data_IF_936421492815
#
_entry.id   IF_936421492815
#
_cell.length_a   1.000
_cell.length_b   1.000
_cell.length_c   1.000
_cell.angle_alpha   90.00
_cell.angle_beta   90.00
_cell.angle_gamma   90.00
#
_symmetry.space_group_name_H-M   'P 1'
#
loop_
_entity.id
_entity.type
_entity.pdbx_description
1 polymer ?
#
# COMPACT_ATOMS: atom_id res chain seq x y z
N UNK A 1 -26.52 -27.65 -28.96
CA UNK A 1 -26.45 -29.21 -28.18
C UNK A 1 -25.35 -29.92 -28.60
N UNK A 2 -23.82 -29.60 -28.19
CA UNK A 2 -22.68 -30.20 -29.19
C UNK A 2 -22.01 -30.94 -28.07
N UNK A 3 -21.82 -32.23 -28.35
CA UNK A 3 -21.03 -33.19 -27.34
C UNK A 3 -19.53 -32.84 -27.49
N UNK A 4 -19.17 -32.45 -26.65
CA UNK A 4 -17.79 -32.86 -26.69
C UNK A 4 -17.34 -34.34 -26.30
N UNK A 5 -16.78 -34.47 -27.03
CA UNK A 5 -16.28 -36.20 -27.13
C UNK A 5 -14.96 -36.59 -26.32
N UNK A 6 -15.27 -36.88 -25.42
CA UNK A 6 -13.94 -37.34 -24.38
C UNK A 6 -12.97 -38.35 -24.42
N UNK A 7 -12.05 -37.97 -25.02
CA UNK A 7 -11.18 -39.15 -25.39
C UNK A 7 -10.56 -39.67 -24.20
N UNK A 8 -10.65 -40.94 -23.71
CA UNK A 8 -10.60 -41.52 -22.91
C UNK A 8 -9.42 -42.09 -23.49
N UNK A 9 -8.24 -41.52 -22.89
CA UNK A 9 -6.98 -42.04 -22.90
C UNK A 9 -6.68 -43.45 -22.22
N UNK A 10 -6.98 -44.57 -21.96
CA UNK A 10 -6.29 -45.57 -21.17
C UNK A 10 -4.75 -45.44 -20.93
N UNK A 11 -4.41 -45.01 -19.49
CA UNK A 11 -2.96 -44.94 -19.29
C UNK A 11 -2.64 -46.68 -19.08
N UNK A 12 -2.12 -47.41 -20.32
CA UNK A 12 -2.11 -48.35 -20.83
C UNK A 12 -0.85 -48.27 -20.72
N UNK A 13 0.76 -48.03 -19.89
CA UNK A 13 1.65 -47.61 -20.45
C UNK A 13 2.55 -48.68 -20.68
N UNK A 14 3.09 -48.18 -22.16
CA UNK A 14 3.56 -49.32 -23.49
C UNK A 14 5.00 -50.23 -22.57
N UNK A 15 5.00 -51.09 -22.35
CA UNK A 15 6.06 -51.31 -21.63
C UNK A 15 7.49 -51.65 -22.31
N UNK A 16 7.46 -51.17 -24.12
CA UNK A 16 8.18 -50.42 -24.30
C UNK A 16 9.09 -48.85 -23.80
N UNK A 17 8.01 -48.48 -23.48
CA UNK A 17 8.60 -46.96 -22.67
C UNK A 17 9.19 -47.22 -21.25
N UNK A 18 8.56 -47.97 -20.53
CA UNK A 18 9.12 -48.55 -19.69
C UNK A 18 10.71 -49.20 -19.52
N UNK A 19 11.01 -50.27 -20.76
CA UNK A 19 12.27 -50.44 -20.40
C UNK A 19 13.21 -49.35 -21.26
N UNK A 20 13.04 -48.20 -22.12
CA UNK A 20 14.03 -47.38 -22.51
C UNK A 20 13.88 -46.53 -21.38
N UNK A 21 12.59 -46.23 -20.87
CA UNK A 21 12.84 -45.20 -19.48
C UNK A 21 14.29 -45.68 -18.25
N UNK A 22 13.86 -47.17 -18.47
CA UNK A 22 15.16 -47.58 -17.25
C UNK A 22 17.00 -47.78 -17.69
N UNK A 23 16.70 -47.83 -19.19
CA UNK A 23 18.05 -48.22 -19.80
C UNK A 23 18.66 -46.62 -19.75
N UNK A 24 17.60 -45.59 -20.00
CA UNK A 24 18.30 -43.93 -20.08
C UNK A 24 18.65 -43.54 -18.68
N UNK A 25 17.67 -44.05 -17.56
CA UNK A 25 18.17 -43.44 -16.22
C UNK A 25 19.18 -44.19 -15.89
N UNK A 26 19.74 -45.51 -16.51
CA UNK A 26 21.40 -46.46 -16.27
C UNK A 26 22.16 -45.77 -16.88
N UNK A 27 22.45 -44.54 -17.66
CA UNK A 27 23.25 -43.83 -18.86
C UNK A 27 24.10 -43.08 -17.79
N UNK A 28 24.96 -43.07 -17.26
CA UNK A 28 26.34 -42.18 -16.72
C UNK A 28 26.88 -41.47 -18.11
N UNK A 29 27.12 -40.22 -17.53
CA UNK A 29 27.56 -39.11 -18.79
C UNK A 29 29.00 -39.50 -18.76
N UNK A 30 29.93 -39.52 -20.27
CA UNK A 30 31.41 -40.11 -20.69
C UNK A 30 31.45 -39.49 -20.08
N UNK A 31 31.70 -37.83 -19.88
CA UNK A 31 32.54 -36.99 -18.75
C UNK A 31 31.65 -36.27 -17.96
N UNK A 32 32.33 -36.28 -16.40
CA UNK A 32 31.52 -35.42 -15.69
C UNK A 32 31.32 -33.64 -15.83
N UNK A 33 32.26 -33.46 -16.69
CA UNK A 33 32.37 -32.06 -17.05
C UNK A 33 31.49 -32.29 -18.04
N UNK A 34 30.48 -33.02 -18.94
CA UNK A 34 29.36 -32.04 -20.03
C UNK A 34 28.06 -32.01 -19.13
N UNK A 35 28.40 -32.71 -17.53
CA UNK A 35 26.93 -32.00 -17.00
C UNK A 35 27.37 -30.75 -16.18
N UNK A 36 26.38 -29.59 -17.11
CA UNK A 36 26.60 -28.24 -16.75
C UNK A 36 25.28 -27.35 -16.05
N UNK A 37 25.42 -26.48 -15.01
CA UNK A 37 24.43 -25.83 -15.19
C UNK A 37 24.88 -24.31 -15.09
N UNK A 38 23.77 -23.40 -14.61
CA UNK A 38 24.25 -21.64 -14.41
C UNK A 38 22.91 -21.20 -13.11
N UNK A 39 23.73 -20.71 -12.19
CA UNK A 39 22.49 -19.56 -11.73
C UNK A 39 21.35 -19.01 -11.98
N UNK A 40 20.04 -19.73 -12.02
CA UNK A 40 18.90 -19.26 -12.38
C UNK A 40 18.93 -17.29 -12.37
N UNK A 41 19.65 -16.22 -11.56
CA UNK A 41 19.62 -15.65 -11.60
C UNK A 41 20.09 -14.65 -12.50
N UNK A 42 21.60 -15.78 -13.07
CA UNK A 42 22.41 -15.37 -14.32
C UNK A 42 21.72 -14.97 -15.46
N UNK A 43 20.33 -16.52 -15.29
CA UNK A 43 19.52 -16.45 -16.95
C UNK A 43 18.91 -15.23 -16.91
N UNK A 44 18.37 -15.14 -15.87
CA UNK A 44 17.31 -14.16 -15.89
C UNK A 44 17.37 -12.33 -15.49
N UNK A 45 19.05 -12.53 -15.68
CA UNK A 45 19.64 -10.74 -15.59
C UNK A 45 19.16 -10.23 -17.29
N UNK A 46 19.20 -8.96 -16.90
CA UNK A 46 18.70 -8.46 -18.06
C UNK A 46 17.43 -8.47 -18.70
N UNK A 47 16.30 -8.74 -17.89
CA UNK A 47 15.25 -9.42 -18.27
C UNK A 47 15.24 -10.82 -19.14
N UNK A 48 16.14 -11.71 -18.71
CA UNK A 48 16.53 -13.04 -19.18
C UNK A 48 16.73 -12.74 -20.80
N UNK A 49 17.82 -12.26 -20.67
CA UNK A 49 18.32 -11.50 -21.96
C UNK A 49 19.20 -12.95 -22.87
N UNK A 50 19.57 -13.97 -21.81
CA UNK A 50 19.95 -14.87 -22.29
C UNK A 50 19.13 -15.99 -22.76
N UNK A 51 17.74 -16.08 -22.50
CA UNK A 51 16.46 -16.47 -22.91
C UNK A 51 16.34 -15.67 -24.10
N UNK A 52 16.69 -14.90 -24.69
CA UNK A 52 16.16 -13.99 -25.91
C UNK A 52 16.73 -14.07 -27.20
N UNK A 53 17.20 -15.32 -27.49
CA UNK A 53 18.11 -15.65 -28.47
C UNK A 53 19.17 -14.79 -29.23
N UNK A 54 19.98 -14.67 -28.19
CA UNK A 54 21.16 -14.31 -28.73
C UNK A 54 22.40 -15.10 -28.85
N UNK A 55 22.74 -14.62 -30.02
CA UNK A 55 24.18 -14.89 -30.88
C UNK A 55 25.27 -15.42 -30.09
N UNK A 56 25.36 -15.12 -28.77
CA UNK A 56 26.79 -14.99 -27.67
C UNK A 56 26.25 -16.32 -27.50
N UNK A 57 28.01 -16.76 -27.61
CA UNK A 57 28.21 -18.24 -26.60
C UNK A 57 28.24 -17.94 -25.23
N UNK A 58 27.43 -18.54 -24.50
CA UNK A 58 26.76 -18.61 -23.00
C UNK A 58 27.36 -19.62 -22.57
N UNK A 59 28.49 -20.56 -23.28
CA UNK A 59 28.85 -21.79 -22.14
C UNK A 59 29.64 -21.65 -20.88
N UNK A 60 30.65 -20.42 -21.37
CA UNK A 60 31.43 -19.75 -20.21
C UNK A 60 30.69 -19.30 -19.07
N UNK A 61 29.17 -19.13 -19.16
CA UNK A 61 28.21 -18.68 -17.77
C UNK A 61 28.05 -19.79 -16.98
N UNK A 62 28.17 -21.00 -17.67
CA UNK A 62 28.08 -21.92 -17.02
C UNK A 62 28.74 -22.93 -16.49
N UNK A 63 29.21 -23.60 -15.46
CA UNK A 63 29.63 -24.90 -14.33
C UNK A 63 29.48 -25.99 -14.46
N UNK A 64 30.30 -26.94 -14.32
CA UNK A 64 30.34 -28.46 -14.10
C UNK A 64 29.43 -28.96 -12.69
N UNK A 65 28.25 -29.32 -13.11
CA UNK A 65 27.34 -29.26 -11.94
C UNK A 65 27.62 -31.48 -11.84
N UNK A 66 27.26 -31.89 -10.24
CA UNK A 66 26.83 -33.61 -10.38
C UNK A 66 25.54 -33.65 -10.48
N UNK A 67 24.75 -32.62 -10.26
CA UNK A 67 23.29 -32.58 -10.59
C UNK A 67 22.28 -31.16 -10.77
N UNK A 68 21.44 -31.82 -11.37
CA UNK A 68 20.93 -29.97 -11.93
C UNK A 68 19.42 -30.16 -11.37
N UNK A 69 19.31 -29.36 -10.60
CA UNK A 69 17.84 -29.16 -9.70
C UNK A 69 16.65 -28.68 -10.47
N UNK A 70 16.93 -28.28 -11.63
CA UNK A 70 16.09 -27.56 -11.95
C UNK A 70 16.33 -27.63 -13.72
N UNK A 71 15.09 -27.93 -14.81
CA UNK A 71 16.04 -28.00 -15.90
C UNK A 71 14.57 -27.44 -16.72
N UNK A 72 15.55 -26.25 -17.56
CA UNK A 72 14.20 -25.55 -18.62
C UNK A 72 14.50 -25.66 -19.74
N UNK A 73 13.39 -26.96 -20.04
CA UNK A 73 13.09 -27.51 -21.69
C UNK A 73 12.92 -26.04 -22.71
N UNK A 74 13.77 -26.38 -23.70
CA UNK A 74 13.42 -25.52 -24.92
C UNK A 74 11.97 -25.57 -25.49
N UNK A 75 11.74 -27.20 -24.95
CA UNK A 75 10.55 -27.77 -25.95
C UNK A 75 9.55 -27.08 -25.52
N UNK A 76 9.31 -26.39 -24.29
CA UNK A 76 8.02 -25.86 -23.95
C UNK A 76 7.56 -25.33 -24.69
N UNK A 77 5.89 -25.89 -24.94
CA UNK A 77 4.98 -25.54 -25.85
C UNK A 77 4.29 -24.23 -25.04
N UNK A 78 4.97 -22.92 -25.82
CA UNK A 78 4.28 -21.79 -25.11
C UNK A 78 5.01 -20.52 -26.06
N UNK A 79 4.40 -19.59 -25.89
CA UNK A 79 5.33 -18.09 -26.35
C UNK A 79 6.60 -18.05 -25.31
N UNK A 80 7.86 -17.85 -26.28
CA UNK A 80 9.28 -17.44 -25.63
C UNK A 80 8.59 -16.25 -24.59
N UNK A 81 7.76 -15.21 -24.80
CA UNK A 81 7.55 -13.96 -23.90
C UNK A 81 7.14 -14.57 -22.68
N UNK A 82 6.11 -15.60 -23.11
CA UNK A 82 5.54 -15.57 -21.28
C UNK A 82 5.74 -17.11 -20.64
N UNK A 83 7.19 -17.65 -21.16
CA UNK A 83 8.25 -18.32 -20.47
C UNK A 83 9.32 -17.86 -19.80
N UNK A 84 9.48 -16.37 -20.28
CA UNK A 84 10.07 -15.28 -19.41
C UNK A 84 9.47 -14.98 -18.43
N UNK A 85 8.51 -14.18 -18.62
CA UNK A 85 7.31 -13.67 -17.61
C UNK A 85 7.21 -14.76 -16.47
N UNK A 86 6.97 -15.58 -16.59
CA UNK A 86 6.85 -17.11 -15.16
C UNK A 86 7.86 -17.44 -14.67
N UNK A 87 9.42 -17.28 -15.53
CA UNK A 87 10.46 -17.28 -15.01
C UNK A 87 11.10 -16.20 -14.01
N UNK A 88 10.94 -14.95 -14.55
CA UNK A 88 11.05 -13.71 -13.88
C UNK A 88 9.94 -13.78 -12.76
N UNK A 89 8.92 -14.20 -12.59
CA UNK A 89 7.54 -14.07 -11.74
C UNK A 89 8.32 -15.32 -10.57
N UNK A 90 8.10 -16.37 -11.02
CA UNK A 90 8.82 -17.51 -10.00
C UNK A 90 10.07 -17.53 -9.23
N UNK A 91 11.09 -16.72 -9.84
CA UNK A 91 12.17 -16.69 -9.01
C UNK A 91 12.71 -15.47 -8.61
N UNK A 92 12.17 -13.98 -8.96
CA UNK A 92 11.90 -12.54 -8.67
C UNK A 92 10.78 -12.10 -7.52
N UNK A 93 9.82 -13.17 -7.81
CA UNK A 93 8.80 -12.79 -7.20
C UNK A 93 8.44 -12.24 -5.72
N UNK A 94 9.38 -12.95 -5.06
CA UNK A 94 9.54 -12.82 -3.60
C UNK A 94 10.17 -11.86 -3.45
N UNK A 95 10.98 -10.82 -3.98
CA UNK A 95 12.26 -9.84 -4.36
C UNK A 95 11.17 -8.75 -4.76
N UNK A 96 10.02 -8.91 -5.55
CA UNK A 96 9.30 -8.04 -6.20
C UNK A 96 8.13 -7.97 -4.91
N UNK A 97 7.76 -8.74 -4.04
CA UNK A 97 6.71 -8.75 -2.73
C UNK A 97 7.07 -7.83 -2.12
N UNK A 98 8.40 -8.29 -1.78
CA UNK A 98 9.31 -7.50 -0.48
C UNK A 98 9.54 -6.40 -1.38
N UNK A 99 9.80 -5.76 -2.23
CA UNK A 99 10.28 -4.12 -2.63
C UNK A 99 8.86 -3.53 -3.12
N UNK A 100 7.86 -4.01 -3.12
CA UNK A 100 6.25 -3.72 -3.18
C UNK A 100 5.98 -3.66 -1.56
N UNK A 101 5.97 -4.36 -0.59
CA UNK A 101 5.62 -4.05 0.37
C UNK A 101 6.87 -2.87 1.05
N UNK A 102 8.09 -2.64 0.70
CA UNK A 102 8.89 -1.67 1.56
C UNK A 102 8.22 -0.35 0.69
N UNK A 103 7.85 -0.59 -0.49
CA UNK A 103 7.50 0.33 -1.22
C UNK A 103 6.22 1.11 -0.60
N UNK A 104 5.16 0.26 -0.64
CA UNK A 104 4.03 0.51 0.22
C UNK A 104 3.87 0.70 1.70
N UNK A 105 4.78 0.28 2.68
CA UNK A 105 5.52 0.87 3.97
C UNK A 105 5.88 2.76 3.83
N UNK A 106 6.70 2.59 2.65
CA UNK A 106 7.46 3.84 2.82
C UNK A 106 6.37 4.71 1.89
N UNK A 107 5.47 4.29 1.20
CA UNK A 107 4.26 5.01 0.86
C UNK A 107 3.54 5.24 1.79
N UNK A 108 3.01 4.44 2.84
CA UNK A 108 1.84 5.04 3.83
C UNK A 108 2.87 5.62 4.79
N UNK A 109 4.37 5.39 5.05
CA UNK A 109 4.61 6.50 6.01
C UNK A 109 4.88 8.07 5.12
N UNK A 110 5.28 8.51 3.82
CA UNK A 110 5.09 9.28 3.37
C UNK A 110 3.93 10.01 3.00
N UNK A 111 2.74 9.39 2.75
CA UNK A 111 1.35 9.82 2.38
C UNK A 111 0.73 9.95 3.80
N UNK A 112 0.68 9.29 4.73
CA UNK A 112 -0.13 9.23 6.53
C UNK A 112 1.03 10.15 7.23
N UNK A 113 2.29 9.90 7.09
CA UNK A 113 2.70 10.65 7.95
C UNK A 113 2.85 12.28 8.26
N UNK A 114 2.20 12.95 6.97
CA UNK A 114 2.26 14.67 8.21
C UNK A 114 0.65 14.28 8.96
N UNK A 115 0.05 13.89 8.51
CA UNK A 115 -1.29 13.66 9.10
C UNK A 115 -0.72 12.67 10.58
N UNK A 116 -0.58 11.56 11.08
CA UNK A 116 0.22 10.99 11.98
C UNK A 116 0.74 11.71 12.95
N UNK A 117 2.10 12.33 11.77
CA UNK A 117 3.06 13.11 13.08
C UNK A 117 2.43 14.31 13.27
N UNK A 118 1.51 15.07 12.29
CA UNK A 118 1.14 16.58 12.35
C UNK A 118 0.35 16.13 14.31
N UNK A 119 -1.06 15.49 13.77
CA UNK A 119 -1.98 14.90 15.59
C UNK A 119 -0.83 14.60 16.12
N UNK A 120 0.03 13.53 16.43
CA UNK A 120 0.91 13.05 17.01
C UNK A 120 1.71 14.18 18.14
N UNK A 121 2.64 14.87 17.41
CA UNK A 121 2.89 16.07 17.66
C UNK A 121 2.30 17.41 18.31
N UNK A 122 1.15 17.28 17.67
CA UNK A 122 0.28 17.78 18.42
C UNK A 122 -0.48 17.61 19.40
N UNK A 123 -0.63 16.33 20.01
CA UNK A 123 -0.90 15.59 21.06
C UNK A 123 -0.06 15.87 22.01
N UNK A 124 1.02 15.52 21.69
CA UNK A 124 2.30 15.11 22.29
C UNK A 124 2.14 16.80 23.25
N UNK A 125 2.55 17.85 22.84
CA UNK A 125 2.58 19.26 22.78
C UNK A 125 1.48 19.56 23.97
N UNK A 126 0.45 19.36 23.47
CA UNK A 126 -0.94 19.12 24.35
C UNK A 126 -0.64 18.67 26.00
N UNK A 127 0.53 17.60 25.85
CA UNK A 127 0.55 16.41 27.00
C UNK A 127 1.48 17.43 27.77
N UNK A 128 2.51 18.09 26.91
CA UNK A 128 3.28 18.98 27.35
C UNK A 128 3.18 20.06 28.33
N UNK A 129 2.31 20.57 27.58
CA UNK A 129 1.46 21.67 27.86
C UNK A 129 0.87 21.71 29.11
N UNK A 130 0.29 20.87 29.28
CA UNK A 130 -0.60 20.50 30.67
C UNK A 130 0.28 19.99 31.83
N UNK A 131 1.18 19.37 31.64
CA UNK A 131 2.49 18.70 32.71
C UNK A 131 3.14 19.91 33.41
N UNK A 132 3.65 21.05 32.29
CA UNK A 132 3.94 21.89 32.42
C UNK A 132 3.41 23.18 32.60
N UNK A 133 1.91 23.49 33.32
CA UNK A 133 1.39 24.84 32.73
C UNK A 133 1.18 25.22 33.91
N UNK A 134 1.88 24.65 35.29
CA UNK A 134 2.05 25.57 36.85
C UNK A 134 3.32 26.45 36.12
N UNK A 135 4.18 26.28 35.75
CA UNK A 135 6.08 26.54 35.63
C UNK A 135 6.08 27.22 34.93
N UNK A 136 5.55 27.48 33.46
CA UNK A 136 5.23 28.17 32.36
C UNK A 136 4.58 29.71 32.07
N UNK A 137 5.46 30.42 31.57
CA UNK A 137 5.78 32.26 31.24
C UNK A 137 4.59 32.12 30.58
N UNK A 138 3.67 33.34 30.03
CA UNK A 138 2.53 33.57 28.86
C UNK A 138 3.27 33.18 27.81
N UNK A 139 4.46 33.28 27.25
CA UNK A 139 5.25 33.08 26.28
C UNK A 139 5.18 31.66 25.72
N UNK A 140 5.53 30.92 26.51
CA UNK A 140 5.69 29.54 26.27
C UNK A 140 4.03 28.91 26.61
N UNK A 141 3.54 29.27 26.96
CA UNK A 141 1.93 28.60 26.78
C UNK A 141 1.42 29.50 25.36
N UNK A 142 1.73 30.65 24.99
CA UNK A 142 0.95 30.99 23.71
C UNK A 142 1.87 30.21 22.23
N UNK A 143 3.14 30.07 22.99
CA UNK A 143 4.08 29.23 21.86
C UNK A 143 3.68 27.78 21.68
N UNK A 144 3.20 27.28 22.83
CA UNK A 144 2.14 25.74 22.37
C UNK A 144 1.49 25.96 21.49
N UNK A 145 0.64 26.61 22.33
CA UNK A 145 -0.80 26.72 21.58
C UNK A 145 -0.63 26.88 20.00
N UNK A 146 0.61 27.92 19.73
CA UNK A 146 0.25 28.37 18.12
C UNK A 146 0.87 26.95 17.61
N UNK A 147 2.10 26.49 18.52
CA UNK A 147 2.58 24.90 17.45
C UNK A 147 1.81 23.89 17.28
N UNK A 148 0.88 23.78 18.03
CA UNK A 148 -0.37 23.03 18.28
C UNK A 148 -1.31 23.01 17.14
N UNK A 149 -1.39 24.42 17.06
CA UNK A 149 -2.59 24.66 16.36
C UNK A 149 -1.79 24.52 14.71
N UNK A 150 -0.60 24.92 14.10
CA UNK A 150 0.31 24.85 13.31
C UNK A 150 0.01 23.25 12.56
N UNK A 151 0.44 22.63 13.74
CA UNK A 151 0.65 20.91 13.84
C UNK A 151 -0.64 20.69 13.23
N UNK A 152 -2.40 21.07 13.67
CA UNK A 152 -3.28 20.90 12.79
C UNK A 152 -3.62 21.25 11.92
N UNK A 153 -3.37 22.39 11.59
CA UNK A 153 -3.13 23.20 10.28
C UNK A 153 -2.74 22.02 9.10
N UNK A 154 -1.69 21.78 9.69
CA UNK A 154 -0.88 21.13 8.56
C UNK A 154 -1.57 19.72 8.26
N UNK A 155 -1.84 19.26 9.37
CA UNK A 155 -2.68 18.01 9.02
C UNK A 155 -3.69 17.54 8.53
N UNK A 156 -5.10 19.11 8.86
CA UNK A 156 -5.86 19.33 8.30
C UNK A 156 -5.82 19.10 6.79
N UNK A 157 -4.82 20.40 6.01
CA UNK A 157 -4.36 20.80 4.85
C UNK A 157 -4.28 19.44 4.10
N UNK A 158 -3.43 18.44 4.55
CA UNK A 158 -3.10 17.09 4.13
C UNK A 158 -4.31 16.21 3.70
N UNK A 159 -5.37 16.03 4.61
CA UNK A 159 -6.66 15.22 4.56
C UNK A 159 -7.21 15.64 4.08
N UNK A 160 -7.23 16.85 3.80
CA UNK A 160 -8.31 17.67 2.51
C UNK A 160 -7.87 17.25 1.41
N UNK A 161 -6.44 17.77 0.96
CA UNK A 161 -6.08 17.29 -0.41
C UNK A 161 -6.10 16.17 -0.57
N UNK A 162 -5.75 15.30 0.47
CA UNK A 162 -6.01 13.61 0.00
C UNK A 162 -7.22 13.13 0.06
N UNK A 163 -8.62 13.87 0.18
CA UNK A 163 -10.04 13.57 0.45
C UNK A 163 -10.08 14.25 -1.48
N UNK A 164 -9.41 15.14 -1.90
CA UNK A 164 -9.61 15.60 -3.47
C UNK A 164 -8.63 14.19 -4.05
N UNK A 165 -7.53 14.65 -3.46
CA UNK A 165 -6.71 13.43 -4.63
C UNK A 165 -7.84 11.92 -4.90
N UNK A 166 -8.49 11.49 -3.80
CA UNK A 166 -9.39 10.10 -3.70
C UNK A 166 -10.56 10.57 -4.72
N UNK A 167 -11.16 12.10 -4.92
CA UNK A 167 -12.18 12.50 -5.30
C UNK A 167 -11.89 12.16 -6.53
N UNK A 168 -10.90 12.89 -7.33
CA UNK A 168 -10.26 12.75 -8.58
C UNK A 168 -10.19 11.38 -9.04
N UNK A 169 -9.47 10.84 -8.11
CA UNK A 169 -9.03 9.07 -9.26
C UNK A 169 -10.50 8.56 -8.97
N UNK A 170 -11.36 9.01 -8.22
CA UNK A 170 -12.90 7.68 -7.74
C UNK A 170 -13.47 8.68 -9.41
N UNK A 171 -13.48 10.10 -9.77
CA UNK A 171 -13.72 10.53 -11.22
C UNK A 171 -13.09 9.58 -11.86
N UNK A 172 -11.85 9.80 -11.86
CA UNK A 172 -11.31 9.21 -13.38
C UNK A 172 -11.58 7.69 -13.04
N UNK A 173 -11.55 6.89 -12.20
CA UNK A 173 -12.13 5.66 -12.62
C UNK A 173 -13.40 5.70 -13.17
N UNK A 174 -14.53 6.22 -12.88
CA UNK A 174 -15.98 6.48 -13.16
C UNK A 174 -16.16 6.64 -14.65
N UNK A 175 -15.04 7.40 -14.97
CA UNK A 175 -14.75 7.73 -16.24
C UNK A 175 -13.90 6.78 -17.47
N UNK A 176 -13.65 5.86 -16.71
CA UNK A 176 -12.45 5.28 -17.67
C UNK A 176 -12.65 4.14 -18.59
N UNK A 177 -11.67 4.91 -19.72
CA UNK A 177 -12.13 4.08 -21.23
C UNK A 177 -10.81 3.28 -21.31
N UNK A 178 -10.89 1.82 -21.67
CA UNK A 178 -8.95 1.66 -22.54
C UNK A 178 -8.90 2.35 -23.86
N UNK A 179 -9.62 2.85 -24.08
CA UNK A 179 -9.52 3.98 -25.68
C UNK A 179 -8.97 5.35 -25.09
N UNK A 180 -8.96 5.73 -23.49
CA UNK A 180 -8.85 7.22 -23.07
C UNK A 180 -7.35 6.62 -22.27
N UNK A 181 -7.17 5.83 -22.35
CA UNK A 181 -5.52 4.73 -21.67
C UNK A 181 -4.54 5.41 -22.47
N UNK A 182 -3.60 6.27 -21.49
CA UNK A 182 -2.68 6.40 -22.48
C UNK A 182 -1.14 5.56 -22.72
N UNK A 183 -1.02 5.08 -24.16
CA UNK A 183 0.03 4.14 -24.31
C UNK A 183 1.02 4.81 -24.93
N UNK A 184 2.09 4.10 -24.50
CA UNK A 184 3.66 4.97 -25.14
C UNK A 184 3.12 4.89 -26.10
N UNK A 185 3.23 4.02 -27.55
CA UNK A 185 2.73 3.49 -28.40
C UNK A 185 1.90 4.68 -29.36
N UNK A 186 1.24 5.55 -28.45
CA UNK A 186 0.55 6.18 -28.90
C UNK A 186 0.45 8.14 -28.76
N UNK A 187 1.53 7.97 -28.21
CA UNK A 187 1.45 9.82 -27.91
C UNK A 187 1.77 10.72 -29.04
N UNK A 188 2.55 9.63 -29.81
CA UNK A 188 2.59 10.54 -31.07
C UNK A 188 2.28 9.99 -32.11
N UNK A 189 1.07 10.86 -32.89
CA UNK A 189 -0.19 9.83 -34.09
C UNK A 189 0.70 9.29 -35.24
N UNK A 190 2.12 10.03 -35.39
CA UNK A 190 2.96 9.25 -36.62
C UNK A 190 3.90 8.30 -35.97
N UNK A 191 3.40 8.08 -34.60
CA UNK A 191 4.93 6.91 -34.30
C UNK A 191 4.09 5.21 -34.14
N UNK A 192 3.07 5.25 -34.41
CA UNK A 192 2.42 4.25 -34.29
C UNK A 192 2.74 3.22 -35.45
N UNK A 193 3.58 3.50 -36.40
CA UNK A 193 3.59 2.75 -37.46
C UNK A 193 4.49 1.28 -37.06
N UNK A 194 4.64 0.95 -35.67
CA UNK A 194 5.36 -0.08 -35.13
C UNK A 194 4.27 -0.95 -35.32
N UNK A 195 4.81 -2.04 -36.02
CA UNK A 195 3.51 -3.44 -36.40
C UNK A 195 2.55 -4.12 -35.74
N UNK A 196 2.84 -4.01 -34.20
CA UNK A 196 2.57 -4.45 -32.76
C UNK A 196 1.85 -3.22 -32.40
N UNK A 197 0.84 -2.44 -31.72
CA UNK A 197 0.61 -1.39 -30.98
C UNK A 197 0.36 -2.56 -29.91
N UNK A 198 0.92 -1.42 -28.53
CA UNK A 198 0.68 -2.07 -27.15
C UNK A 198 -0.98 -2.20 -26.76
N UNK A 199 -1.78 -1.06 -27.16
CA UNK A 199 -3.33 -1.27 -27.14
C UNK A 199 -4.16 -1.69 -27.79
N UNK A 200 -3.39 -2.43 -28.77
CA UNK A 200 -4.03 -3.56 -29.61
C UNK A 200 -3.81 -4.75 -28.96
N UNK A 201 -3.00 -5.22 -28.50
CA UNK A 201 -2.41 -6.00 -27.90
C UNK A 201 -2.85 -6.44 -26.42
N UNK A 202 -3.40 -5.48 -25.56
CA UNK A 202 -3.85 -5.51 -24.45
C UNK A 202 -5.30 -5.41 -24.41
N UNK A 203 -5.88 -5.07 -25.25
CA UNK A 203 -7.44 -4.80 -25.62
C UNK A 203 -7.89 -6.23 -26.01
N UNK A 204 -6.93 -7.10 -27.15
CA UNK A 204 -6.88 -8.64 -27.43
C UNK A 204 -6.99 -9.34 -25.92
N UNK A 205 -6.01 -9.11 -25.35
CA UNK A 205 -6.15 -9.73 -23.53
C UNK A 205 -7.07 -9.51 -23.34
N UNK A 206 -7.08 -8.15 -22.92
CA UNK A 206 -8.63 -7.87 -22.21
C UNK A 206 -10.29 -8.78 -22.97
N UNK A 207 -10.31 -9.12 -24.12
CA UNK A 207 -11.54 -9.48 -24.96
C UNK A 207 -11.10 -11.35 -24.19
N UNK A 208 -9.53 -11.65 -24.23
CA UNK A 208 -9.83 -13.06 -23.50
C UNK A 208 -10.09 -13.43 -22.39
N UNK A 209 -9.70 -12.50 -21.21
CA UNK A 209 -10.27 -12.74 -20.28
C UNK A 209 -11.18 -12.43 -19.68
N UNK A 210 -12.34 -11.31 -19.89
CA UNK A 210 -13.21 -10.72 -19.93
C UNK A 210 -14.07 -10.58 -20.59
N UNK A 211 -14.05 -11.58 -21.81
CA UNK A 211 -15.03 -11.70 -23.15
C UNK A 211 -15.01 -10.14 -23.90
N UNK A 212 -15.18 -9.12 -23.57
CA UNK A 212 -15.22 -7.86 -24.22
C UNK A 212 -14.63 -6.79 -23.11
N UNK A 213 -14.09 -5.31 -24.01
CA UNK A 213 -13.58 -4.73 -23.55
C UNK A 213 -14.39 -3.85 -22.79
N UNK A 214 -15.55 -3.61 -23.24
CA UNK A 214 -17.16 -3.29 -22.52
C UNK A 214 -17.13 -3.99 -20.95
N UNK A 215 -17.16 -5.23 -20.91
CA UNK A 215 -16.86 -5.71 -19.86
C UNK A 215 -16.44 -5.49 -18.66
N UNK A 216 -14.73 -5.19 -19.31
CA UNK A 216 -13.73 -5.11 -18.50
C UNK A 216 -14.01 -3.74 -17.83
N UNK A 217 -14.29 -2.79 -18.77
CA UNK A 217 -14.25 -1.01 -18.35
C UNK A 217 -15.67 -0.99 -17.13
N UNK A 218 -17.02 -2.12 -17.80
CA UNK A 218 -17.91 -1.52 -16.67
C UNK A 218 -17.43 -2.68 -15.24
N UNK A 219 -16.78 -3.52 -14.90
CA UNK A 219 -15.95 -4.19 -13.86
C UNK A 219 -15.17 -3.08 -13.49
N UNK A 220 -14.18 -2.14 -13.79
CA UNK A 220 -13.23 -1.51 -13.57
C UNK A 220 -13.93 -0.23 -12.69
N UNK A 221 -15.05 0.47 -13.84
CA UNK A 221 -15.91 1.78 -13.28
C UNK A 221 -16.94 1.32 -11.83
N UNK A 222 -17.55 -0.28 -11.59
CA UNK A 222 -17.82 -0.62 -10.41
C UNK A 222 -17.40 -1.73 -10.04
N UNK A 223 -16.88 -2.54 -10.12
CA UNK A 223 -16.35 -3.30 -8.79
C UNK A 223 -14.54 -2.54 -8.18
N UNK A 224 -13.69 -2.52 -9.20
CA UNK A 224 -12.61 -1.82 -9.32
C UNK A 224 -12.56 -0.65 -8.06
N UNK A 225 -13.80 0.60 -8.95
CA UNK A 225 -14.04 1.68 -8.06
C UNK A 225 -14.41 1.61 -6.19
N UNK A 226 -15.60 0.49 -6.29
CA UNK A 226 -16.33 0.46 -5.12
C UNK A 226 -15.06 -0.30 -4.12
N UNK A 227 -14.51 -1.29 -4.39
CA UNK A 227 -13.12 -1.37 -3.49
C UNK A 227 -12.67 -0.22 -3.42
N UNK A 228 -11.86 0.73 -4.48
CA UNK A 228 -11.35 1.44 -3.58
C UNK A 228 -12.09 2.62 -2.80
N UNK A 229 -13.22 2.70 -3.37
CA UNK A 229 -14.10 3.60 -2.26
C UNK A 229 -13.94 3.03 -0.56
N UNK A 230 -14.21 1.75 -0.85
CA UNK A 230 -13.83 1.03 0.74
C UNK A 230 -12.91 0.95 1.11
N UNK A 231 -11.89 1.16 0.35
CA UNK A 231 -10.68 1.08 1.48
C UNK A 231 -9.76 2.43 1.41
N UNK A 232 -10.48 3.54 0.60
CA UNK A 232 -9.85 4.75 0.65
C UNK A 232 -10.97 6.15 0.79
N UNK A 233 -11.99 5.72 0.57
CA UNK A 233 -13.13 6.95 0.85
C UNK A 233 -13.87 6.47 1.66
N UNK A 234 -14.32 5.63 2.25
CA UNK A 234 -15.39 5.42 3.35
C UNK A 234 -15.23 6.34 4.72
N UNK A 235 -14.18 5.61 5.18
CA UNK A 235 -13.73 5.76 6.33
C UNK A 235 -12.09 5.74 6.62
N UNK A 236 -11.33 6.59 6.34
CA UNK A 236 -10.01 6.76 6.41
C UNK A 236 -9.38 6.12 7.13
N UNK A 237 -9.92 6.02 8.99
CA UNK A 237 -8.76 5.45 9.88
C UNK A 237 -10.13 5.11 10.61
N UNK A 238 -9.94 3.42 10.71
CA UNK A 238 -10.94 2.72 11.25
C UNK A 238 -10.52 2.93 12.86
N UNK A 239 -11.65 3.21 13.58
CA UNK A 239 -11.42 3.26 15.36
C UNK A 239 -10.35 3.11 15.81
N UNK A 240 -9.89 1.27 15.51
CA UNK A 240 -8.90 0.48 15.72
C UNK A 240 -7.46 1.33 15.40
N UNK A 241 -7.34 2.45 14.27
CA UNK A 241 -6.19 2.88 14.28
C UNK A 241 -5.76 4.04 14.76
N UNK A 242 -7.15 5.02 15.34
CA UNK A 242 -7.38 5.64 15.99
C UNK A 242 -6.47 5.73 17.31
N UNK A 243 -7.53 4.32 17.85
CA UNK A 243 -6.68 3.84 19.07
C UNK A 243 -5.85 3.80 19.42
N UNK A 244 -4.86 2.89 18.59
CA UNK A 244 -3.45 2.63 18.40
C UNK A 244 -2.95 4.02 18.15
N UNK A 245 -2.79 4.71 17.35
CA UNK A 245 -2.24 6.32 18.02
C UNK A 245 -2.57 7.05 18.57
N UNK A 246 -3.66 7.05 20.02
CA UNK A 246 -3.56 7.34 21.01
C UNK A 246 -2.97 7.02 21.98
N UNK A 247 -2.29 5.51 21.90
CA UNK A 247 -1.91 4.69 22.64
C UNK A 247 -0.77 5.72 23.46
N UNK A 248 0.49 6.37 22.78
CA UNK A 248 1.62 6.65 23.22
C UNK A 248 1.04 7.81 24.09
N UNK A 249 0.20 8.43 24.17
CA UNK A 249 -0.38 9.53 25.42
C UNK A 249 -0.96 8.34 26.47
N UNK A 250 -1.91 7.46 26.57
CA UNK A 250 -1.69 6.60 27.17
C UNK A 250 -0.96 5.95 28.45
N UNK A 251 0.15 5.93 27.62
CA UNK A 251 1.63 5.71 28.14
C UNK A 251 2.71 7.02 29.05
N UNK A 252 2.11 7.93 28.52
CA UNK A 252 2.75 9.40 29.20
C UNK A 252 1.67 9.34 30.47
N UNK A 253 0.43 9.02 30.22
CA UNK A 253 -0.18 9.06 31.46
C UNK A 253 -0.02 7.78 32.81
N UNK A 254 0.19 6.78 32.01
CA UNK A 254 0.76 5.72 33.10
C UNK A 254 1.50 6.02 33.73
N UNK A 255 3.18 6.57 33.79
CA UNK A 255 4.39 6.83 34.42
C UNK A 255 3.58 7.67 35.50
N UNK A 256 2.97 9.05 35.10
CA UNK A 256 1.62 9.96 36.20
C UNK A 256 1.56 8.88 37.34
N UNK A 257 0.33 8.11 36.87
CA UNK A 257 -0.14 7.04 37.33
C UNK A 257 0.42 6.44 38.37
N UNK A 258 1.61 5.71 37.92
CA UNK A 258 2.48 4.75 38.73
C UNK A 258 2.78 6.03 39.54
N UNK A 259 3.93 7.07 39.65
CA UNK A 259 4.59 7.88 40.39
C UNK A 259 3.31 8.27 41.32
N UNK A 260 2.21 8.74 41.03
CA UNK A 260 1.23 8.91 42.05
C UNK A 260 0.89 8.00 43.47
N UNK A 261 0.91 6.36 42.30
CA UNK A 261 0.16 5.53 43.24
C UNK A 261 1.57 5.15 44.69
N UNK A 262 2.67 5.49 43.75
CA UNK A 262 3.25 5.26 44.51
C UNK A 262 4.29 5.81 45.91
N UNK A 263 3.38 7.56 45.53
CA UNK A 263 3.24 8.19 46.53
C UNK A 263 2.19 7.76 47.52
N UNK A 264 1.56 6.42 47.51
CA UNK A 264 0.29 6.39 48.35
C UNK A 264 -0.88 7.14 47.53
N UNK A 265 -0.94 8.29 46.91
CA UNK A 265 -2.22 9.16 46.49
C UNK A 265 -3.13 8.38 45.62
N UNK A 266 -4.03 7.22 46.06
CA UNK A 266 -4.22 6.12 45.01
C UNK A 266 -5.90 6.82 44.34
N UNK A 267 -5.95 7.95 45.08
CA UNK A 267 -7.58 8.07 44.41
C UNK A 267 -7.21 9.08 43.26
N UNK A 268 -5.61 10.12 43.05
CA UNK A 268 -5.78 10.65 42.24
C UNK A 268 -4.95 9.70 40.99
N UNK A 269 -4.20 8.78 41.32
CA UNK A 269 -3.63 7.67 40.27
C UNK A 269 -5.29 7.26 39.77
N UNK A 270 -6.30 6.72 40.40
CA UNK A 270 -6.96 6.05 39.48
C UNK A 270 -8.23 7.31 39.14
N UNK A 271 -8.14 8.35 39.04
CA UNK A 271 -8.57 9.81 38.62
C UNK A 271 -8.10 9.68 37.05
N UNK A 272 -6.70 9.77 37.43
CA UNK A 272 -5.54 10.47 36.14
C UNK A 272 -6.31 8.64 35.38
N UNK A 273 -6.19 7.78 35.68
CA UNK A 273 -6.57 6.43 34.60
C UNK A 273 -7.67 6.23 34.26
N UNK A 274 -8.64 6.83 34.89
CA UNK A 274 -10.33 6.82 33.99
C UNK A 274 -10.02 8.30 33.26
N UNK A 275 -9.19 9.21 33.35
CA UNK A 275 -9.50 10.27 32.18
C UNK A 275 -8.30 9.93 31.11
N UNK A 276 -7.55 9.47 31.25
CA UNK A 276 -6.29 9.08 30.13
C UNK A 276 -6.92 7.64 29.56
N UNK A 277 -8.08 6.93 30.10
CA UNK A 277 -8.86 5.99 29.10
C UNK A 277 -9.84 6.83 28.64
N UNK A 278 -10.77 7.94 29.07
CA UNK A 278 -11.76 8.64 28.43
C UNK A 278 -11.19 9.15 27.34
N UNK A 279 -9.75 9.57 27.32
CA UNK A 279 -9.12 10.31 26.20
C UNK A 279 -8.98 9.72 25.31
N UNK A 280 -8.45 8.44 25.44
CA UNK A 280 -8.22 7.74 24.56
C UNK A 280 -8.18 6.92 23.62
N UNK A 281 -9.77 6.31 24.50
CA UNK A 281 -11.15 6.09 23.62
C UNK A 281 -11.63 6.38 22.99
N UNK A 282 -12.38 7.63 23.99
CA UNK A 282 -13.02 8.00 23.27
C UNK A 282 -12.89 9.63 22.76
N UNK A 283 -12.21 10.72 23.65
CA UNK A 283 -12.49 11.74 22.99
C UNK A 283 -11.96 11.95 21.69
N UNK A 284 -10.62 11.15 21.68
CA UNK A 284 -9.04 12.01 20.83
C UNK A 284 -10.14 11.21 19.27
N UNK A 285 -10.73 9.87 19.50
CA UNK A 285 -10.97 9.48 18.22
C UNK A 285 -12.71 10.20 17.79
N UNK A 286 -12.95 10.66 18.78
CA UNK A 286 -14.11 11.63 18.47
C UNK A 286 -13.80 12.80 17.86
N UNK A 287 -12.80 13.60 18.35
CA UNK A 287 -12.21 14.87 17.66
C UNK A 287 -11.45 14.27 16.29
N UNK A 288 -11.04 13.50 16.14
CA UNK A 288 -10.35 12.99 14.54
C UNK A 288 -11.53 12.91 14.08
N UNK A 289 -12.71 12.11 14.32
CA UNK A 289 -13.43 11.95 13.14
C UNK A 289 -14.31 13.24 12.57
N UNK A 290 -14.50 14.33 13.88
CA UNK A 290 -14.96 15.71 13.72
C UNK A 290 -13.95 16.34 12.47
N UNK A 291 -12.65 15.96 12.80
CA UNK A 291 -11.40 16.81 11.76
C UNK A 291 -12.11 16.04 10.22
N UNK A 292 -11.85 14.45 10.67
CA UNK A 292 -12.20 13.87 9.26
C UNK A 292 -13.54 14.25 8.33
N UNK A 293 -14.54 14.33 9.12
CA UNK A 293 -15.45 15.35 9.10
C UNK A 293 -15.76 16.24 8.18
N UNK A 294 -14.88 17.21 8.74
CA UNK A 294 -14.82 18.38 8.12
C UNK A 294 -14.08 18.50 6.80
N UNK A 295 -12.54 17.87 7.04
CA UNK A 295 -11.81 17.88 6.07
C UNK A 295 -12.82 17.81 4.58
N UNK A 296 -13.22 16.21 4.91
CA UNK A 296 -14.26 16.15 3.85
C UNK A 296 -15.26 16.86 3.61
N UNK A 297 -15.61 17.27 4.18
CA UNK A 297 -16.93 18.66 3.69
C UNK A 297 -15.99 19.82 3.12
N UNK A 298 -15.01 20.17 3.75
CA UNK A 298 -14.63 21.20 3.13
C UNK A 298 -13.22 21.06 1.41
N UNK A 299 -13.54 19.64 1.60
CA UNK A 299 -12.54 19.27 0.25
C UNK A 299 -12.88 19.79 -1.11
N UNK A 300 -14.04 20.30 -1.37
CA UNK A 300 -14.41 20.99 -2.34
C UNK A 300 -13.36 22.06 -3.15
N UNK A 301 -12.55 21.80 -4.15
CA UNK A 301 -11.44 22.78 -4.84
C UNK A 301 -12.33 24.38 -4.79
N UNK A 302 -11.38 25.55 -4.77
CA UNK A 302 -11.94 26.58 -5.03
C UNK A 302 -10.74 27.46 -5.80
N UNK A 303 -11.30 28.14 -6.63
CA UNK A 303 -10.46 28.96 -7.80
C UNK A 303 -9.18 29.35 -6.92
N UNK A 304 -9.39 30.44 -6.16
CA UNK A 304 -8.30 31.22 -5.04
C UNK A 304 -7.49 30.10 -4.01
N UNK A 305 -6.51 29.71 -4.16
CA UNK A 305 -5.64 29.72 -3.06
C UNK A 305 -5.52 30.11 -1.60
N UNK A 306 -6.36 30.96 -1.70
CA UNK A 306 -6.53 31.79 -0.37
C UNK A 306 -7.47 30.95 0.69
N UNK A 307 -8.46 31.22 -0.11
CA UNK A 307 -9.79 30.35 0.29
C UNK A 307 -10.02 29.30 0.74
N UNK A 308 -9.18 28.20 0.09
CA UNK A 308 -8.42 26.91 0.51
C UNK A 308 -7.59 26.68 1.69
N UNK A 309 -6.94 27.47 1.94
CA UNK A 309 -6.19 27.26 2.91
C UNK A 309 -6.77 27.71 4.33
N UNK A 310 -7.83 29.16 3.73
CA UNK A 310 -8.95 29.19 5.00
C UNK A 310 -9.75 28.46 5.51
N UNK A 311 -9.97 27.28 4.76
CA UNK A 311 -10.60 26.12 5.41
C UNK A 311 -10.09 25.60 6.24
N UNK A 312 -8.70 24.68 5.51
CA UNK A 312 -7.76 24.47 6.27
C UNK A 312 -7.69 25.09 8.13
N UNK A 313 -7.55 26.56 8.10
CA UNK A 313 -7.39 27.33 9.24
C UNK A 313 -8.76 26.92 10.00
N UNK A 314 -10.32 26.93 9.85
CA UNK A 314 -11.12 26.54 10.25
C UNK A 314 -11.42 25.28 10.98
N UNK A 315 -10.75 24.14 10.06
CA UNK A 315 -11.18 22.78 10.68
C UNK A 315 -10.03 22.87 11.65
N UNK A 316 -8.67 23.37 11.72
CA UNK A 316 -7.47 23.10 12.91
C UNK A 316 -7.69 24.37 14.04
N UNK A 317 -8.59 25.31 13.63
CA UNK A 317 -9.37 26.34 15.20
C UNK A 317 -10.36 25.25 15.61
N UNK A 318 -11.17 24.52 15.23
CA UNK A 318 -12.18 24.10 15.30
C UNK A 318 -11.50 22.82 16.34
N UNK A 319 -10.50 21.96 15.90
CA UNK A 319 -10.07 20.75 16.29
C UNK A 319 -8.75 21.22 17.44
N UNK A 320 -8.29 22.26 17.44
CA UNK A 320 -8.17 22.86 18.87
C UNK A 320 -8.84 23.51 19.83
N UNK A 321 -9.84 24.00 19.50
CA UNK A 321 -10.72 24.37 20.21
C UNK A 321 -11.93 23.03 21.16
N UNK A 322 -12.05 22.13 20.46
CA UNK A 322 -12.24 20.65 20.79
C UNK A 322 -11.02 20.33 21.91
N UNK A 323 -9.46 20.28 21.47
CA UNK A 323 -8.93 19.71 22.64
C UNK A 323 -8.28 20.52 23.53
N UNK A 324 -8.87 21.89 23.59
CA UNK A 324 -8.28 22.98 24.54
C UNK A 324 -9.28 23.86 25.28
N UNK A 325 -10.92 23.15 25.29
CA UNK A 325 -11.80 23.42 26.08
C UNK A 325 -11.66 23.36 27.32
N UNK A 326 -11.89 24.24 28.24
CA UNK A 326 -11.40 23.89 29.64
C UNK A 326 -12.73 23.57 30.08
N UNK A 327 -14.14 23.48 29.35
CA UNK A 327 -15.19 22.33 29.91
C UNK A 327 -14.48 20.70 29.67
N UNK A 328 -13.50 20.75 28.95
CA UNK A 328 -12.88 19.27 29.16
C UNK A 328 -11.97 18.90 30.08
N UNK A 329 -11.19 20.40 30.58
CA UNK A 329 -10.51 20.23 31.75
C UNK A 329 -11.56 20.26 33.15
N UNK A 330 -12.49 20.51 33.15
CA UNK A 330 -13.49 20.07 34.71
C UNK A 330 -14.13 19.01 34.67
N UNK A 331 -14.35 18.05 34.03
CA UNK A 331 -14.21 17.05 33.93
C UNK A 331 -13.41 16.53 34.84
N UNK A 332 -12.04 16.89 34.83
CA UNK A 332 -11.09 16.28 35.90
C UNK A 332 -10.57 17.34 36.64
N UNK A 333 -11.42 18.46 36.87
CA UNK A 333 -11.50 19.04 38.15
C UNK A 333 -12.53 19.10 38.90
N UNK A 334 -13.82 18.77 38.75
CA UNK A 334 -14.64 18.38 39.39
C UNK A 334 -14.54 16.55 40.40
N UNK A 335 -13.73 16.10 39.97
CA UNK A 335 -13.37 14.49 40.46
C UNK A 335 -12.14 14.63 41.57
#
# INVERSE_FOLDING_TARGET
MESTGEVGLSDAEDPTVAHFASLVAKMEPIDPSILRATSAWRVLQSFGAALRWTNTDLYERSFPVSSIQVFWSHSWHGNNYMKRLLLILLYNGPAAAIAATISALLMMLTAMAPCILGFGIALWASMLHWILVEEHTAFETLALVLSRWFCFYLAASYLREHYRNTEIMLKQLADFTVQGAHCHCCIDEESCTAEVCDRAVIARCIRIWYGSVEAFEATVRTHVRHMLYRQLGGLLFPYRWQVIGALPLFWGFADLIAARGRGGNWKVAGMLCLASLTWCFLLIPLVFQVALILARHFRREQSSVWQDRLKSVGVALVVTLLLGSPGVLLVLFVV
#
